data_IF_489845765336
#
_entry.id   IF_489845765336
#
_cell.length_a   1.000
_cell.length_b   1.000
_cell.length_c   1.000
_cell.angle_alpha   90.00
_cell.angle_beta   90.00
_cell.angle_gamma   90.00
#
_symmetry.space_group_name_H-M   'P 1'
#
loop_
_entity.id
_entity.type
_entity.pdbx_description
1 polymer ?
#
# COMPACT_ATOMS: atom_id res chain seq x y z
N UNK A 1 20.90 52.44 -27.19
CA UNK A 1 20.22 52.80 -26.22
C UNK A 1 19.02 52.10 -25.58
N UNK A 2 18.13 52.66 -26.88
CA UNK A 2 16.09 52.08 -27.11
C UNK A 2 15.93 50.40 -26.61
N UNK A 3 16.93 49.92 -27.00
CA UNK A 3 17.07 48.36 -26.91
C UNK A 3 17.39 47.82 -25.85
N UNK A 4 18.37 48.52 -25.08
CA UNK A 4 18.90 47.78 -24.12
C UNK A 4 18.26 48.51 -23.15
N UNK A 5 17.13 49.28 -22.48
CA UNK A 5 16.22 49.77 -22.16
C UNK A 5 14.92 49.13 -21.73
N UNK A 6 14.63 48.62 -23.48
CA UNK A 6 13.71 47.32 -23.38
C UNK A 6 14.01 46.42 -22.91
N UNK A 7 15.26 45.78 -23.04
CA UNK A 7 15.46 44.12 -22.04
C UNK A 7 15.86 44.45 -20.61
N UNK A 8 16.12 45.93 -20.27
CA UNK A 8 16.39 45.81 -18.97
C UNK A 8 14.88 45.63 -18.17
N UNK A 9 13.94 46.43 -19.14
CA UNK A 9 12.39 46.34 -18.39
C UNK A 9 11.83 44.78 -18.08
N UNK A 10 11.87 44.12 -19.21
CA UNK A 10 11.55 42.89 -19.56
C UNK A 10 12.13 41.86 -17.95
N UNK A 11 13.56 42.17 -18.00
CA UNK A 11 14.11 41.74 -16.90
C UNK A 11 13.24 41.61 -15.60
N UNK A 12 13.33 43.11 -15.17
CA UNK A 12 12.46 43.72 -13.76
C UNK A 12 11.32 42.94 -13.85
N UNK A 13 10.94 43.04 -14.83
CA UNK A 13 9.67 42.59 -15.35
C UNK A 13 9.17 40.92 -14.78
N UNK A 14 9.94 40.10 -15.56
CA UNK A 14 10.05 38.37 -15.02
C UNK A 14 10.94 38.77 -13.56
N UNK A 15 11.74 38.98 -13.08
CA UNK A 15 11.93 39.53 -11.65
C UNK A 15 10.78 39.31 -10.63
N UNK A 16 10.08 40.56 -10.75
CA UNK A 16 9.26 40.85 -10.19
C UNK A 16 7.58 39.78 -10.07
N UNK A 17 7.62 39.28 -11.49
CA UNK A 17 6.47 38.26 -11.55
C UNK A 17 7.21 36.76 -10.43
N UNK A 18 8.67 36.56 -10.90
CA UNK A 18 9.24 35.37 -10.17
C UNK A 18 9.23 35.99 -8.28
N UNK A 19 9.70 36.74 -7.96
CA UNK A 19 9.04 37.34 -6.54
C UNK A 19 7.70 37.16 -6.24
N UNK A 20 6.57 37.53 -6.84
CA UNK A 20 5.40 37.42 -6.91
C UNK A 20 4.72 35.92 -6.44
N UNK A 21 5.82 34.99 -7.36
CA UNK A 21 4.98 33.56 -7.13
C UNK A 21 5.80 32.81 -6.06
N UNK A 22 7.30 33.22 -5.58
CA UNK A 22 8.27 32.71 -4.35
C UNK A 22 7.13 33.39 -3.09
N UNK A 23 6.80 34.58 -3.36
CA UNK A 23 6.17 35.09 -1.92
C UNK A 23 4.68 34.40 -1.32
N UNK A 24 3.78 33.94 -2.80
CA UNK A 24 2.30 33.18 -2.92
C UNK A 24 2.97 31.73 -2.60
N UNK A 25 4.21 30.86 -2.78
CA UNK A 25 4.52 30.15 -2.36
C UNK A 25 4.89 29.80 -0.92
N UNK A 26 5.48 30.90 -0.55
CA UNK A 26 6.12 31.09 0.79
C UNK A 26 4.58 30.98 1.78
N UNK A 27 4.06 32.04 1.15
CA UNK A 27 2.58 32.15 1.93
C UNK A 27 1.83 31.21 2.15
N UNK A 28 1.60 30.35 1.39
CA UNK A 28 0.69 28.95 1.35
C UNK A 28 1.84 27.75 2.11
N UNK A 29 2.97 28.05 1.83
CA UNK A 29 4.33 27.19 2.56
C UNK A 29 3.86 27.26 4.33
N UNK A 30 3.66 28.85 4.55
CA UNK A 30 3.36 29.31 6.02
C UNK A 30 2.06 28.49 6.37
N UNK A 31 1.05 29.14 5.91
CA UNK A 31 -0.05 28.86 6.28
C UNK A 31 -0.21 27.05 6.22
N UNK A 32 0.33 26.69 5.52
CA UNK A 32 0.42 25.03 5.33
C UNK A 32 0.97 24.43 6.45
N UNK A 33 2.14 25.13 6.89
CA UNK A 33 3.13 24.29 7.87
C UNK A 33 2.96 24.92 9.23
N UNK A 34 2.11 26.03 9.56
CA UNK A 34 2.35 26.56 11.04
C UNK A 34 0.70 27.01 11.32
N UNK A 35 0.35 27.58 10.30
CA UNK A 35 -1.26 27.85 10.58
C UNK A 35 -1.80 26.90 10.68
N UNK A 36 -1.96 26.14 10.00
CA UNK A 36 -3.32 25.11 9.53
C UNK A 36 -3.30 24.09 10.75
N UNK A 37 -1.90 23.52 11.31
CA UNK A 37 -1.25 22.69 12.41
C UNK A 37 -1.93 23.42 13.75
N UNK A 38 -1.60 24.73 13.91
CA UNK A 38 -1.76 25.40 14.75
C UNK A 38 -3.54 25.59 15.25
N UNK A 39 -4.09 25.96 14.23
CA UNK A 39 -5.88 26.25 14.12
C UNK A 39 -6.11 24.81 14.34
N UNK A 40 -6.14 23.76 13.69
CA UNK A 40 -6.35 22.28 13.42
C UNK A 40 -6.68 21.52 14.75
N UNK A 41 -5.20 21.99 15.81
CA UNK A 41 -5.18 21.39 17.00
C UNK A 41 -5.53 22.20 17.93
N UNK A 42 -6.18 23.79 17.71
CA UNK A 42 -6.74 24.81 18.53
C UNK A 42 -8.26 23.97 18.63
N UNK A 43 -8.55 23.93 17.32
CA UNK A 43 -10.16 23.39 17.51
C UNK A 43 -10.70 21.99 17.67
N UNK A 44 -9.70 20.89 17.61
CA UNK A 44 -10.02 19.97 18.29
C UNK A 44 -9.64 19.41 20.00
N UNK A 45 -8.93 20.40 20.17
CA UNK A 45 -8.55 20.68 21.49
C UNK A 45 -10.10 21.30 22.40
N UNK A 46 -10.56 22.04 21.52
CA UNK A 46 -11.52 22.87 22.31
C UNK A 46 -12.95 21.69 21.91
N UNK A 47 -12.49 20.46 21.42
CA UNK A 47 -13.58 19.13 21.24
C UNK A 47 -13.22 18.06 22.16
N UNK A 48 -12.09 18.76 23.07
CA UNK A 48 -11.89 17.24 23.96
C UNK A 48 -10.29 16.60 23.10
N UNK A 49 -10.51 16.68 22.23
CA UNK A 49 -9.78 15.93 21.67
C UNK A 49 -8.14 16.36 21.34
N UNK A 50 -6.95 15.80 22.41
CA UNK A 50 -5.78 15.69 22.53
C UNK A 50 -4.78 15.01 21.69
N UNK A 51 -3.23 15.16 21.83
CA UNK A 51 -2.55 14.39 21.12
C UNK A 51 -1.51 15.11 21.13
N UNK A 52 -0.04 14.18 20.47
CA UNK A 52 1.43 14.90 20.97
C UNK A 52 1.32 15.66 19.44
N UNK A 53 2.05 16.91 19.98
CA UNK A 53 2.55 18.35 19.78
C UNK A 53 2.98 17.97 18.05
N UNK A 54 2.39 18.95 17.11
CA UNK A 54 3.15 19.07 16.25
C UNK A 54 4.68 19.89 16.12
N UNK A 55 5.51 18.83 15.51
CA UNK A 55 6.92 18.94 15.17
C UNK A 55 7.03 19.65 13.78
N UNK A 56 7.66 20.73 13.09
CA UNK A 56 7.72 21.39 12.22
C UNK A 56 8.28 20.61 10.94
N UNK A 57 7.61 20.78 9.87
CA UNK A 57 8.07 19.75 8.92
C UNK A 57 7.43 18.17 9.08
N UNK A 58 8.06 17.29 10.23
CA UNK A 58 8.39 15.92 10.10
C UNK A 58 6.77 16.00 11.22
N UNK A 59 6.32 16.61 11.54
CA UNK A 59 5.26 16.51 12.59
C UNK A 59 5.83 14.78 13.61
N UNK A 60 5.23 14.00 13.66
CA UNK A 60 5.17 13.31 15.06
C UNK A 60 6.53 12.14 14.20
N UNK A 61 6.56 12.16 12.87
CA UNK A 61 7.10 10.46 12.38
C UNK A 61 8.64 10.82 12.71
N UNK A 62 9.48 11.24 13.56
CA UNK A 62 10.82 11.10 13.81
C UNK A 62 10.73 10.30 15.15
N UNK A 63 9.52 10.37 15.99
CA UNK A 63 9.58 9.65 17.03
C UNK A 63 8.46 8.69 16.58
N UNK A 64 7.56 8.23 15.46
CA UNK A 64 7.41 7.07 15.19
C UNK A 64 8.09 6.16 15.15
N UNK A 65 9.00 6.49 13.99
CA UNK A 65 10.73 5.93 13.51
C UNK A 65 11.89 5.33 14.94
N UNK A 66 12.11 6.11 15.69
CA UNK A 66 12.59 5.96 16.68
C UNK A 66 11.56 4.75 17.99
N UNK A 67 10.69 5.32 18.09
CA UNK A 67 9.74 4.31 18.75
C UNK A 67 9.91 2.63 17.99
N UNK A 68 9.48 2.91 16.75
CA UNK A 68 9.88 1.77 16.00
C UNK A 68 10.82 0.50 15.55
N UNK A 69 12.06 1.71 15.78
CA UNK A 69 13.40 0.96 15.63
C UNK A 69 14.06 0.67 16.89
N UNK A 70 13.39 1.14 18.17
CA UNK A 70 13.62 0.56 20.05
C UNK A 70 12.69 -0.61 19.95
N UNK A 71 11.86 -0.83 19.51
CA UNK A 71 11.26 -2.35 19.11
C UNK A 71 11.56 -3.06 18.25
N UNK A 72 12.44 -3.12 17.22
CA UNK A 72 12.85 -3.86 16.78
C UNK A 72 13.74 -5.08 16.64
N UNK A 73 13.26 -5.90 16.33
CA UNK A 73 13.80 -6.84 16.97
C UNK A 73 13.39 -7.80 18.25
N UNK A 74 12.80 -7.01 19.08
CA UNK A 74 11.83 -7.57 20.28
C UNK A 74 11.17 -8.92 20.16
N UNK A 75 11.12 -10.08 21.06
CA UNK A 75 10.87 -11.30 20.55
C UNK A 75 9.61 -11.49 21.35
N UNK A 76 8.94 -11.36 21.27
CA UNK A 76 7.13 -11.98 21.34
C UNK A 76 7.19 -13.21 22.68
N UNK A 77 7.49 -13.18 24.23
CA UNK A 77 6.96 -14.43 24.79
C UNK A 77 6.18 -15.44 24.28
N UNK A 78 6.38 -17.04 24.20
CA UNK A 78 5.70 -17.95 23.89
C UNK A 78 3.79 -17.87 23.65
N UNK A 79 3.46 -17.30 25.24
CA UNK A 79 2.34 -18.22 25.82
C UNK A 79 1.75 -15.74 25.67
N UNK A 80 2.68 -14.99 24.89
CA UNK A 80 1.82 -13.75 24.65
C UNK A 80 1.54 -13.33 23.46
N UNK A 81 0.42 -12.79 23.42
CA UNK A 81 -0.96 -12.24 22.03
C UNK A 81 -0.72 -11.23 21.58
N UNK A 82 -0.47 -10.26 22.62
CA UNK A 82 0.06 -8.92 22.91
C UNK A 82 0.99 -8.37 21.74
N UNK A 83 0.78 -8.25 20.23
CA UNK A 83 1.89 -7.71 19.18
C UNK A 83 2.15 -6.60 19.21
N UNK A 84 0.93 -5.92 19.76
CA UNK A 84 0.80 -4.10 19.76
C UNK A 84 2.19 -3.13 20.02
N UNK A 85 2.62 -3.54 21.07
CA UNK A 85 4.17 -3.00 21.58
C UNK A 85 5.17 -2.97 20.14
N UNK A 86 4.70 -4.40 19.78
CA UNK A 86 6.45 -4.58 18.53
C UNK A 86 5.79 -4.04 17.34
N UNK A 87 4.77 -3.95 16.87
CA UNK A 87 4.06 -3.56 15.50
C UNK A 87 3.94 -1.95 15.87
N UNK A 88 3.08 -1.38 16.63
CA UNK A 88 2.33 -0.15 16.81
C UNK A 88 3.13 0.09 18.06
N UNK A 89 4.47 0.28 18.38
CA UNK A 89 4.44 1.25 19.60
C UNK A 89 4.29 2.48 19.95
N UNK A 90 4.02 3.45 18.94
CA UNK A 90 3.52 4.66 19.32
C UNK A 90 1.82 4.84 19.80
N UNK A 91 1.34 3.90 19.15
CA UNK A 91 -0.25 3.73 19.19
C UNK A 91 -0.44 3.38 21.02
N UNK A 92 0.84 2.20 21.81
CA UNK A 92 0.54 1.86 22.73
C UNK A 92 1.19 3.13 23.95
N UNK A 93 2.14 3.42 23.21
CA UNK A 93 2.58 4.92 24.46
C UNK A 93 1.47 5.83 24.48
N UNK A 94 0.34 6.57 23.02
CA UNK A 94 -0.28 7.94 23.19
C UNK A 94 -1.68 7.34 23.66
N UNK A 95 -2.13 6.22 23.16
CA UNK A 95 -3.10 6.01 23.70
C UNK A 95 -3.76 6.13 25.30
N UNK A 96 -2.86 5.52 26.33
CA UNK A 96 -2.93 5.61 28.19
C UNK A 96 -3.18 7.63 27.73
N UNK A 97 -1.97 8.29 27.21
CA UNK A 97 -1.89 9.73 27.61
C UNK A 97 -2.86 10.48 27.14
N UNK A 98 -3.27 10.34 25.90
CA UNK A 98 -4.27 11.34 24.89
C UNK A 98 -5.80 10.59 24.58
N UNK A 99 -5.73 8.91 25.54
CA UNK A 99 -6.91 8.59 25.32
C UNK A 99 -7.32 8.12 23.86
N UNK A 100 -8.42 7.41 23.71
CA UNK A 100 -8.28 6.71 22.77
C UNK A 100 -9.01 7.21 21.35
N UNK A 101 -8.96 8.34 21.52
CA UNK A 101 -9.16 9.51 20.18
C UNK A 101 -8.17 10.62 20.20
N UNK A 102 -7.47 10.33 19.79
CA UNK A 102 -6.31 11.79 19.67
C UNK A 102 -5.83 11.80 18.09
N UNK A 103 -5.17 13.46 18.07
CA UNK A 103 -4.64 13.94 16.72
C UNK A 103 -2.97 13.65 16.93
N UNK A 104 -2.57 13.49 15.70
CA UNK A 104 -1.03 13.11 15.45
C UNK A 104 -0.75 13.57 14.18
N UNK A 105 0.39 13.66 13.62
CA UNK A 105 0.42 14.43 12.65
C UNK A 105 1.76 13.87 11.90
N UNK A 106 1.24 13.54 10.55
CA UNK A 106 1.91 12.83 9.33
C UNK A 106 2.25 13.94 8.33
N UNK A 107 3.93 14.22 8.58
CA UNK A 107 4.34 15.32 8.03
C UNK A 107 3.85 16.95 9.15
N UNK A 108 3.04 17.77 7.97
CA UNK A 108 2.08 18.47 8.34
C UNK A 108 0.42 18.02 8.18
N UNK A 109 0.55 16.26 7.61
CA UNK A 109 -0.98 16.28 7.36
C UNK A 109 -1.47 15.65 9.11
N UNK A 110 -2.42 16.32 9.56
CA UNK A 110 -3.62 15.96 10.34
C UNK A 110 -3.91 14.45 10.22
N UNK A 111 -3.51 13.76 11.42
CA UNK A 111 -4.46 12.39 11.23
C UNK A 111 -5.13 11.97 12.56
N UNK A 112 -6.09 11.49 12.51
CA UNK A 112 -6.88 10.92 13.79
C UNK A 112 -6.96 9.50 14.12
N UNK A 113 -6.02 9.26 15.29
CA UNK A 113 -6.50 7.99 15.63
C UNK A 113 -7.56 7.92 16.31
N UNK A 114 -8.35 6.83 16.08
CA UNK A 114 -9.77 6.14 16.86
C UNK A 114 -9.69 5.03 17.05
N UNK A 115 -9.79 4.33 18.56
CA UNK A 115 -9.48 3.41 18.76
C UNK A 115 -10.35 2.71 19.61
N UNK A 116 -11.73 3.84 19.69
CA UNK A 116 -13.36 3.57 20.02
C UNK A 116 -14.25 2.22 19.45
N UNK A 117 -14.47 1.63 19.60
CA UNK A 117 -15.26 0.53 18.75
C UNK A 117 -16.11 0.76 18.03
N UNK A 118 -17.11 1.09 19.18
CA UNK A 118 -18.28 2.17 18.26
C UNK A 118 -18.47 3.08 17.22
N UNK A 119 -17.32 3.92 17.11
CA UNK A 119 -16.79 5.10 16.10
C UNK A 119 -16.13 4.61 15.11
N UNK A 120 -14.93 3.06 15.49
CA UNK A 120 -14.93 2.76 14.85
C UNK A 120 -15.38 1.77 13.46
N UNK A 121 -16.29 1.24 13.79
CA UNK A 121 -17.58 0.59 13.43
C UNK A 121 -18.74 1.70 12.05
N UNK A 122 -18.54 2.97 13.30
CA UNK A 122 -19.60 4.12 12.12
C UNK A 122 -18.73 4.53 10.91
N UNK A 123 -17.47 4.34 11.17
CA UNK A 123 -16.32 4.67 10.11
C UNK A 123 -16.44 3.80 8.59
N UNK A 124 -16.12 2.55 9.56
CA UNK A 124 -15.82 1.14 7.84
C UNK A 124 -17.11 0.95 7.51
N UNK A 125 -18.48 1.28 8.49
CA UNK A 125 -19.69 1.13 7.94
C UNK A 125 -20.30 1.98 6.72
N UNK A 126 -19.93 3.14 6.97
CA UNK A 126 -20.36 4.19 6.29
C UNK A 126 -20.54 3.53 4.68
N UNK A 127 -21.88 4.19 4.15
CA UNK A 127 -22.03 3.79 2.67
C UNK A 127 -22.22 5.36 2.05
N UNK A 128 -22.37 6.28 2.41
CA UNK A 128 -22.56 8.03 1.91
C UNK A 128 -21.03 8.44 1.49
N UNK A 129 -20.35 7.67 1.91
CA UNK A 129 -18.98 8.55 1.46
C UNK A 129 -18.49 9.31 1.59
N UNK A 130 -18.23 9.72 3.32
CA UNK A 130 -17.50 10.93 4.48
C UNK A 130 -16.35 10.28 4.63
N UNK A 131 -15.57 9.02 4.68
CA UNK A 131 -14.94 8.28 5.06
C UNK A 131 -14.33 7.88 3.50
N UNK A 132 -13.88 8.56 2.95
CA UNK A 132 -12.92 8.13 1.57
C UNK A 132 -11.04 7.60 2.06
N UNK A 133 -10.91 6.63 1.58
CA UNK A 133 -9.53 6.28 1.42
C UNK A 133 -8.62 7.15 0.80
N UNK A 134 -7.73 7.31 2.05
CA UNK A 134 -6.40 8.99 2.05
C UNK A 134 -5.34 8.26 1.66
N UNK A 135 -4.70 7.30 0.81
CA UNK A 135 -3.51 6.65 0.72
C UNK A 135 -2.90 8.03 -0.40
N UNK A 136 -2.03 8.49 0.71
CA UNK A 136 -1.20 10.02 -0.11
C UNK A 136 0.32 9.31 -0.32
N UNK A 137 0.53 7.91 -0.01
CA UNK A 137 2.19 7.66 -0.47
C UNK A 137 2.29 7.15 -1.89
N UNK A 138 2.99 7.64 -3.08
CA UNK A 138 2.92 7.34 -3.83
C UNK A 138 3.63 5.76 -4.56
N UNK A 139 4.39 6.10 -3.80
CA UNK A 139 5.21 4.09 -3.65
C UNK A 139 4.40 3.37 -3.61
N UNK A 140 3.09 3.38 -2.42
CA UNK A 140 1.91 2.92 -2.25
C UNK A 140 0.88 2.46 -3.30
N UNK A 141 0.70 3.59 -3.92
CA UNK A 141 -0.36 4.12 -5.10
C UNK A 141 0.69 3.22 -6.31
N UNK A 142 2.06 2.94 -6.64
CA UNK A 142 2.69 2.60 -7.43
C UNK A 142 2.67 0.82 -7.51
N UNK A 143 2.69 0.40 -6.38
CA UNK A 143 2.61 -0.95 -5.65
C UNK A 143 1.10 -1.29 -6.11
N UNK A 144 0.14 -1.02 -5.79
CA UNK A 144 -0.99 -1.48 -5.70
C UNK A 144 -2.24 -0.66 -7.26
N UNK A 145 -1.52 0.29 -7.74
CA UNK A 145 -2.01 0.84 -8.99
C UNK A 145 -3.87 1.34 -8.50
N UNK A 146 -4.04 1.72 -9.27
CA UNK A 146 -5.76 1.84 -9.07
C UNK A 146 -6.63 0.58 -8.97
N UNK A 147 -6.44 -0.14 -8.05
CA UNK A 147 -7.12 -1.07 -7.80
C UNK A 147 -7.68 -1.54 -6.47
N UNK A 148 -8.72 -2.39 -5.97
CA UNK A 148 -9.45 -2.25 -5.16
C UNK A 148 -8.96 -1.77 -3.69
N UNK A 149 -7.93 -1.51 -3.44
CA UNK A 149 -7.46 -1.35 -1.83
C UNK A 149 -7.34 0.15 -2.03
N UNK A 150 -7.28 0.83 -3.25
CA UNK A 150 -6.78 1.96 -3.40
C UNK A 150 -8.08 2.87 -3.87
N UNK A 151 -8.92 2.57 -4.49
CA UNK A 151 -9.94 3.68 -5.48
C UNK A 151 -11.50 3.24 -4.51
N UNK A 152 -12.24 4.25 -4.24
CA UNK A 152 -13.27 4.30 -3.73
C UNK A 152 -14.76 4.64 -4.83
N UNK A 153 -15.43 4.98 -4.31
CA UNK A 153 -17.08 4.98 -5.24
C UNK A 153 -17.25 3.88 -6.15
N UNK A 154 -18.00 4.66 -7.30
CA UNK A 154 -18.20 3.78 -8.60
C UNK A 154 -16.74 2.75 -9.46
N UNK A 155 -15.76 3.59 -9.30
CA UNK A 155 -14.54 2.66 -9.63
C UNK A 155 -14.32 1.25 -8.36
N UNK A 156 -14.57 1.73 -7.37
CA UNK A 156 -14.38 -0.06 -6.76
C UNK A 156 -15.36 -0.26 -6.71
N UNK A 157 -16.66 0.00 -6.98
CA UNK A 157 -17.97 -0.94 -7.25
C UNK A 157 -18.21 -1.54 -7.80
N UNK A 158 -17.31 -1.32 -9.55
CA UNK A 158 -17.06 -1.17 -10.53
C UNK A 158 -15.93 -2.67 -10.59
N UNK A 159 -14.56 -2.58 -10.02
CA UNK A 159 -13.66 -3.01 -10.24
C UNK A 159 -14.44 -4.56 -8.65
N UNK A 160 -14.95 -4.19 -8.05
CA UNK A 160 -15.30 -5.52 -7.10
C UNK A 160 -16.19 -6.23 -7.67
N UNK A 161 -17.11 -5.78 -8.46
CA UNK A 161 -18.33 -6.38 -9.08
C UNK A 161 -17.59 -7.39 -10.36
N UNK A 162 -16.37 -7.13 -11.11
CA UNK A 162 -15.57 -8.28 -11.41
C UNK A 162 -15.01 -9.33 -11.02
N UNK A 163 -14.53 -8.56 -9.41
CA UNK A 163 -13.89 -9.51 -8.94
C UNK A 163 -14.77 -10.84 -8.23
N UNK A 164 -15.64 -10.53 -7.41
CA UNK A 164 -16.28 -10.90 -6.03
C UNK A 164 -17.09 -12.83 -7.29
N UNK A 165 -16.95 -12.81 -7.77
CA UNK A 165 -17.63 -13.88 -8.32
C UNK A 165 -16.42 -15.19 -8.28
N UNK A 166 -15.03 -14.40 -8.89
CA UNK A 166 -13.53 -15.54 -8.47
C UNK A 166 -13.69 -16.05 -7.30
N UNK A 167 -14.70 -15.18 -6.07
CA UNK A 167 -14.37 -15.87 -4.67
C UNK A 167 -15.40 -16.17 -4.27
N UNK A 168 -16.44 -16.71 -5.03
CA UNK A 168 -17.62 -17.14 -4.85
C UNK A 168 -17.02 -18.81 -4.01
N UNK A 169 -18.06 -19.49 -3.18
CA UNK A 169 -17.84 -20.58 -2.28
C UNK A 169 -17.96 -21.61 -3.34
N UNK A 170 -18.23 -21.91 -4.15
CA UNK A 170 -17.99 -23.25 -5.37
C UNK A 170 -16.68 -22.68 -6.15
N UNK A 171 -15.87 -21.53 -6.32
CA UNK A 171 -14.12 -21.33 -6.41
C UNK A 171 -13.42 -21.69 -5.46
N UNK A 172 -13.61 -21.20 -4.11
CA UNK A 172 -13.15 -21.46 -3.13
C UNK A 172 -12.65 -22.87 -2.54
N UNK A 173 -13.99 -23.84 -2.77
CA UNK A 173 -13.73 -25.08 -2.98
C UNK A 173 -12.69 -25.64 -3.84
N UNK A 174 -12.76 -25.35 -4.63
CA UNK A 174 -11.58 -25.64 -6.10
C UNK A 174 -10.44 -25.61 -5.86
N UNK A 175 -10.10 -24.19 -5.10
CA UNK A 175 -8.81 -23.98 -4.07
C UNK A 175 -8.58 -24.83 -3.46
N UNK A 176 -9.38 -25.03 -2.61
CA UNK A 176 -8.83 -25.73 -1.27
C UNK A 176 -7.76 -26.72 -1.66
N UNK A 177 -8.73 -28.01 -2.94
CA UNK A 177 -7.20 -29.17 -3.10
C UNK A 177 -6.35 -28.67 -3.40
N UNK A 178 -6.19 -27.23 -4.49
CA UNK A 178 -4.80 -26.90 -4.85
C UNK A 178 -3.96 -26.22 -3.62
N UNK A 179 -4.55 -25.91 -2.70
CA UNK A 179 -3.73 -25.56 -1.39
C UNK A 179 -3.73 -26.30 -0.57
N UNK A 180 -4.15 -27.24 -0.65
CA UNK A 180 -4.01 -28.76 0.11
C UNK A 180 -2.46 -29.09 -0.55
N UNK A 181 -2.51 -29.45 -1.82
CA UNK A 181 -1.56 -29.83 -2.45
C UNK A 181 -0.05 -29.14 -2.07
N UNK A 182 -0.51 -27.88 -2.64
CA UNK A 182 0.56 -27.13 -2.07
C UNK A 182 1.29 -26.69 -0.84
N UNK A 183 0.64 -27.39 0.03
CA UNK A 183 0.80 -27.48 1.65
C UNK A 183 1.58 -28.75 1.75
N UNK A 184 0.96 -30.03 1.46
CA UNK A 184 1.19 -31.15 1.40
C UNK A 184 2.81 -31.20 0.11
N UNK A 185 2.66 -30.65 -0.56
CA UNK A 185 4.19 -30.26 -1.04
C UNK A 185 5.48 -29.93 -0.04
N UNK A 186 5.41 -28.94 0.33
CA UNK A 186 6.19 -28.52 1.88
C UNK A 186 6.06 -29.35 2.41
N UNK A 187 5.00 -29.94 3.25
CA UNK A 187 5.52 -30.57 4.22
C UNK A 187 6.31 -32.45 3.58
N UNK A 188 6.54 -32.53 2.22
CA UNK A 188 7.02 -33.82 2.03
C UNK A 188 8.27 -33.35 1.89
N UNK A 189 9.00 -31.84 1.50
CA UNK A 189 10.32 -31.66 1.24
C UNK A 189 10.71 -31.53 2.48
N UNK A 190 9.59 -30.84 3.91
CA UNK A 190 10.43 -31.17 5.47
C UNK A 190 11.06 -32.44 5.46
N UNK A 191 9.94 -33.59 5.55
CA UNK A 191 10.25 -34.70 5.61
C UNK A 191 11.55 -35.38 4.92
N UNK A 192 11.86 -35.15 3.67
CA UNK A 192 12.70 -35.30 2.81
C UNK A 192 14.41 -34.52 3.04
N UNK A 193 14.59 -33.80 3.86
CA UNK A 193 15.27 -32.86 4.60
C UNK A 193 15.32 -33.69 5.79
N UNK A 194 14.52 -33.65 6.51
CA UNK A 194 14.96 -34.84 7.96
C UNK A 194 15.29 -36.21 7.50
N UNK A 195 14.76 -36.69 6.57
CA UNK A 195 15.18 -38.11 5.94
C UNK A 195 16.67 -38.15 6.20
N UNK A 196 17.54 -36.99 5.87
CA UNK A 196 18.67 -36.74 5.84
C UNK A 196 19.91 -36.62 6.54
N UNK A 197 19.34 -35.99 8.20
CA UNK A 197 19.77 -36.28 9.17
C UNK A 197 19.19 -36.34 10.17
N UNK A 198 19.53 -35.82 11.53
CA UNK A 198 18.65 -36.11 12.88
C UNK A 198 17.56 -35.44 13.29
N UNK A 199 18.46 -34.10 12.60
CA UNK A 199 17.61 -32.64 12.55
C UNK A 199 17.98 -31.19 11.98
N UNK A 200 16.41 -30.86 11.63
CA UNK A 200 16.56 -30.12 10.62
C UNK A 200 16.30 -28.73 11.08
N UNK A 201 16.73 -27.70 11.36
CA UNK A 201 16.52 -26.61 11.19
C UNK A 201 15.85 -25.65 10.45
N UNK A 202 14.45 -25.10 10.52
CA UNK A 202 13.58 -24.40 9.09
C UNK A 202 13.03 -23.11 9.58
N UNK A 203 13.33 -22.09 8.95
CA UNK A 203 13.27 -20.87 8.76
C UNK A 203 11.62 -20.97 8.33
N UNK A 204 10.43 -20.42 8.82
CA UNK A 204 9.26 -21.05 9.10
C UNK A 204 8.94 -19.19 8.39
N UNK A 205 9.37 -18.24 8.58
CA UNK A 205 8.85 -16.81 7.62
C UNK A 205 9.04 -16.81 6.23
N UNK A 206 10.09 -18.04 5.73
CA UNK A 206 10.42 -18.02 4.56
C UNK A 206 9.60 -18.98 4.05
N UNK A 207 9.49 -19.90 4.59
CA UNK A 207 8.69 -21.22 4.24
C UNK A 207 7.29 -20.96 3.63
N UNK A 208 6.57 -19.81 4.81
CA UNK A 208 5.21 -19.44 4.85
C UNK A 208 5.01 -18.59 3.57
N UNK A 209 5.84 -17.69 2.87
CA UNK A 209 5.84 -16.72 2.14
C UNK A 209 6.22 -17.55 0.95
N UNK A 210 6.85 -18.72 0.63
CA UNK A 210 6.77 -19.55 -0.41
C UNK A 210 5.37 -20.36 -0.78
N UNK A 211 4.95 -20.48 0.62
CA UNK A 211 3.96 -21.35 0.73
C UNK A 211 2.76 -20.52 0.41
N UNK A 212 2.41 -19.80 0.52
CA UNK A 212 1.75 -18.27 0.00
C UNK A 212 2.04 -17.72 -1.43
N UNK A 213 3.13 -17.75 -1.59
CA UNK A 213 3.27 -17.48 -3.38
C UNK A 213 3.12 -18.74 -4.34
N UNK A 214 3.06 -19.78 -3.68
CA UNK A 214 2.94 -20.81 -4.75
C UNK A 214 1.03 -20.83 -4.80
N UNK A 215 0.92 -21.28 -3.13
CA UNK A 215 -1.14 -20.86 -3.44
C UNK A 215 -1.29 -20.07 -4.29
N UNK A 216 -1.18 -18.91 -4.05
CA UNK A 216 -1.87 -17.52 -4.63
C UNK A 216 -1.72 -17.82 -6.64
N UNK A 217 -0.47 -18.78 -6.82
CA UNK A 217 0.36 -18.45 -8.12
C UNK A 217 -0.41 -19.70 -8.78
N UNK A 218 -1.02 -20.95 -7.97
CA UNK A 218 -1.70 -21.69 -8.75
C UNK A 218 -3.26 -21.64 -8.97
N UNK A 219 -3.80 -20.58 -7.74
CA UNK A 219 -5.49 -20.39 -7.90
C UNK A 219 -5.62 -19.41 -8.81
N UNK A 220 -4.55 -18.09 -8.79
CA UNK A 220 -4.91 -17.22 -9.43
C UNK A 220 -4.08 -17.10 -10.87
N UNK A 221 -3.11 -17.78 -11.39
CA UNK A 221 -2.51 -17.91 -12.22
C UNK A 221 -2.58 -19.50 -13.25
N UNK A 222 -3.07 -20.42 -12.61
CA UNK A 222 -2.85 -21.64 -13.00
C UNK A 222 -2.10 -22.18 -13.57
N UNK A 223 -2.30 -22.37 -15.06
CA UNK A 223 -1.05 -22.98 -16.21
C UNK A 223 0.14 -22.26 -15.87
N UNK A 224 0.40 -21.05 -15.82
CA UNK A 224 1.25 -19.78 -15.72
C UNK A 224 1.55 -19.85 -13.98
N UNK A 225 1.34 -20.53 -13.16
CA UNK A 225 2.13 -20.43 -11.76
C UNK A 225 3.52 -19.99 -11.60
N UNK A 226 4.56 -20.64 -12.28
CA UNK A 226 5.55 -20.73 -12.34
C UNK A 226 6.20 -19.28 -12.44
N UNK A 227 5.75 -18.48 -13.99
CA UNK A 227 5.54 -16.99 -14.02
C UNK A 227 4.95 -16.15 -12.78
N UNK A 228 3.66 -16.52 -12.59
CA UNK A 228 3.05 -15.73 -11.26
C UNK A 228 3.95 -16.12 -9.54
N UNK A 229 4.62 -17.09 -9.59
CA UNK A 229 5.90 -16.53 -8.30
C UNK A 229 6.55 -15.73 -8.59
N UNK A 230 7.11 -16.01 -9.93
CA UNK A 230 8.41 -15.27 -10.38
C UNK A 230 7.77 -13.07 -10.14
N UNK A 231 6.25 -12.96 -10.49
CA UNK A 231 5.77 -11.88 -10.16
C UNK A 231 5.92 -11.53 -9.06
N UNK A 232 5.05 -13.10 -8.15
CA UNK A 232 5.05 -12.23 -6.58
C UNK A 232 6.13 -11.96 -5.68
N UNK A 233 7.39 -12.47 -6.03
CA UNK A 233 9.23 -12.38 -5.83
C UNK A 233 9.21 -11.64 -5.84
N UNK A 234 9.16 -11.00 -7.22
CA UNK A 234 9.57 -9.46 -7.69
C UNK A 234 8.72 -8.43 -6.54
N UNK A 235 7.49 -8.67 -7.04
CA UNK A 235 6.45 -7.48 -6.36
C UNK A 235 7.02 -7.72 -4.64
N UNK A 236 7.42 -8.40 -3.89
CA UNK A 236 7.91 -8.32 -2.71
C UNK A 236 9.17 -6.91 -2.47
N UNK A 237 9.78 -6.85 -3.21
CA UNK A 237 10.75 -6.05 -3.02
C UNK A 237 10.40 -5.00 -3.34
N UNK A 238 9.13 -4.44 -4.12
CA UNK A 238 8.84 -3.24 -4.74
C UNK A 238 7.49 -3.11 -2.95
N UNK A 239 7.35 -3.87 -2.29
CA UNK A 239 6.56 -3.82 -0.87
C UNK A 239 7.28 -3.51 0.32
N UNK A 240 8.34 -4.10 0.21
CA UNK A 240 9.47 -3.31 1.31
C UNK A 240 9.93 -2.35 1.02
N UNK A 241 10.40 -1.87 0.16
CA UNK A 241 10.18 -0.27 -0.69
C UNK A 241 9.47 0.50 0.20
N UNK A 242 7.80 0.45 -0.44
CA UNK A 242 6.71 0.72 -0.09
C UNK A 242 6.43 1.22 1.30
N UNK A 243 6.44 0.12 1.92
CA UNK A 243 6.06 -0.01 3.16
C UNK A 243 7.15 0.72 3.75
N UNK A 244 8.69 0.35 3.73
CA UNK A 244 9.90 1.49 4.66
C UNK A 244 9.53 3.04 4.51
N UNK A 245 8.65 3.42 3.22
CA UNK A 245 8.52 4.81 3.14
C UNK A 245 7.52 5.06 3.60
N UNK A 246 6.50 4.15 4.41
CA UNK A 246 5.52 5.20 5.00
C UNK A 246 5.53 5.85 5.98
N UNK A 247 6.56 5.99 7.00
CA UNK A 247 6.65 6.99 7.93
C UNK A 247 7.49 8.17 7.14
N UNK A 248 8.03 7.99 5.88
CA UNK A 248 8.53 9.71 5.38
C UNK A 248 7.53 10.56 5.20
N UNK A 249 8.14 11.88 5.10
CA UNK A 249 8.06 12.71 4.97
C UNK A 249 8.01 12.66 3.06
N UNK A 250 6.59 13.05 2.69
CA UNK A 250 6.59 12.11 1.66
C UNK A 250 6.31 13.86 0.08
N UNK A 251 7.24 14.14 0.22
CA UNK A 251 8.08 15.35 -0.63
C UNK A 251 7.18 15.05 -2.30
N UNK A 252 6.77 15.86 -3.19
CA UNK A 252 6.07 15.19 -4.32
C UNK A 252 6.34 15.12 -5.38
N UNK A 253 7.70 16.45 -5.34
CA UNK A 253 9.25 16.83 -6.16
C UNK A 253 9.81 15.84 -6.48
N UNK A 254 10.47 14.98 -5.32
CA UNK A 254 11.32 14.05 -5.29
C UNK A 254 11.72 12.39 -5.79
N UNK A 255 10.34 12.36 -6.13
CA UNK A 255 10.06 11.13 -7.08
C UNK A 255 10.49 10.84 -8.45
N UNK A 256 10.59 12.13 -9.22
CA UNK A 256 11.00 12.21 -10.39
C UNK A 256 12.35 12.37 -10.29
N UNK A 257 13.12 12.43 -9.16
CA UNK A 257 14.75 12.69 -9.35
C UNK A 257 15.41 11.27 -9.63
N UNK A 258 16.15 11.37 -10.26
CA UNK A 258 17.08 9.72 -10.69
C UNK A 258 17.94 9.92 -9.62
N UNK A 259 17.50 9.50 -8.53
CA UNK A 259 18.12 8.59 -7.66
C UNK A 259 18.49 6.65 -7.67
N UNK A 260 19.08 6.50 -7.15
CA UNK A 260 19.24 5.00 -7.53
C UNK A 260 18.26 4.17 -6.60
N UNK A 261 17.79 4.73 -5.75
CA UNK A 261 16.23 4.27 -5.27
C UNK A 261 15.62 4.37 -6.16
N UNK A 262 14.92 5.53 -7.16
CA UNK A 262 14.10 5.80 -7.70
C UNK A 262 14.41 4.65 -9.05
N UNK A 263 14.92 4.72 -9.62
CA UNK A 263 15.68 3.76 -10.20
C UNK A 263 15.18 2.74 -10.32
N UNK A 264 15.83 1.96 -9.27
CA UNK A 264 15.62 0.40 -8.47
C UNK A 264 13.86 0.68 -8.85
N UNK A 265 13.25 1.36 -8.29
CA UNK A 265 11.54 0.92 -8.04
C UNK A 265 11.66 1.58 -9.24
N UNK A 266 11.73 1.91 -10.50
CA UNK A 266 11.56 2.60 -11.90
C UNK A 266 11.47 0.87 -12.85
N UNK A 267 12.24 0.24 -12.00
CA UNK A 267 13.24 -0.84 -13.55
C UNK A 267 12.63 -1.67 -12.52
N UNK A 268 12.19 -2.45 -11.12
CA UNK A 268 11.65 -3.39 -10.81
C UNK A 268 9.30 -3.51 -10.98
N UNK A 269 9.39 -2.00 -11.26
CA UNK A 269 7.59 -1.82 -11.38
C UNK A 269 7.55 -1.79 -12.99
N UNK A 270 8.30 -1.61 -13.65
CA UNK A 270 8.53 -1.71 -14.85
C UNK A 270 8.42 -3.26 -15.34
N UNK A 271 9.39 -4.37 -14.50
CA UNK A 271 9.14 -5.54 -14.89
C UNK A 271 8.06 -6.22 -14.40
N UNK A 272 7.35 -6.44 -12.89
CA UNK A 272 6.51 -6.56 -12.38
C UNK A 272 5.36 -6.22 -13.51
N UNK A 273 5.33 -5.11 -14.27
CA UNK A 273 3.84 -5.14 -15.37
C UNK A 273 4.31 -5.68 -16.65
N UNK A 274 5.60 -5.63 -17.08
CA UNK A 274 5.88 -6.86 -18.12
C UNK A 274 5.27 -8.62 -17.86
N UNK A 275 5.65 -8.80 -16.75
CA UNK A 275 5.55 -10.16 -16.33
C UNK A 275 4.00 -10.69 -16.19
N UNK A 276 3.41 -9.14 -15.66
CA UNK A 276 2.43 -9.56 -15.42
C UNK A 276 1.12 -9.21 -16.94
N UNK A 277 1.33 -8.37 -17.42
CA UNK A 277 0.97 -8.41 -18.98
C UNK A 277 1.38 -9.78 -19.53
N UNK A 278 2.55 -10.58 -19.82
CA UNK A 278 2.65 -11.81 -20.46
C UNK A 278 1.85 -12.54 -19.94
N UNK A 279 1.34 -12.98 -18.55
CA UNK A 279 0.51 -14.03 -17.88
C UNK A 279 -1.21 -13.83 -18.38
N UNK A 280 -1.31 -12.58 -18.22
CA UNK A 280 -2.57 -12.09 -18.93
C UNK A 280 -2.74 -12.44 -20.55
N UNK A 281 -1.43 -12.40 -21.07
CA UNK A 281 -1.65 -12.72 -22.41
C UNK A 281 -1.50 -14.19 -22.89
N UNK A 282 -1.38 -15.10 -21.47
CA UNK A 282 -1.22 -15.90 -21.87
C UNK A 282 -2.21 -16.71 -21.39
N UNK A 283 -3.03 -16.66 -20.60
CA UNK A 283 -4.50 -16.59 -20.43
C UNK A 283 -5.55 -16.06 -21.22
N UNK A 284 -5.10 -15.74 -21.95
CA UNK A 284 -6.16 -14.91 -23.03
C UNK A 284 -5.95 -15.92 -23.96
N UNK A 285 -6.84 -16.99 -24.24
CA UNK A 285 -6.67 -18.29 -25.79
C UNK A 285 -8.15 -17.96 -26.67
N UNK A 286 -8.36 -18.97 -27.78
CA UNK A 286 -8.97 -19.69 -28.54
C UNK A 286 -8.46 -20.51 -27.50
N UNK A 287 -7.46 -21.36 -27.33
CA UNK A 287 -7.24 -22.22 -27.04
C UNK A 287 -7.12 -23.43 -26.38
N UNK A 288 -7.87 -22.76 -24.94
CA UNK A 288 -8.53 -23.67 -23.68
C UNK A 288 -9.19 -23.51 -22.62
N UNK A 289 -10.69 -23.50 -22.99
CA UNK A 289 -11.64 -23.68 -22.70
C UNK A 289 -11.63 -23.61 -21.24
N UNK A 290 -11.31 -24.67 -20.63
CA UNK A 290 -11.17 -25.12 -19.86
C UNK A 290 -10.14 -24.26 -18.45
N UNK A 291 -9.17 -23.93 -18.85
CA UNK A 291 -8.30 -23.37 -17.90
C UNK A 291 -8.39 -21.80 -17.12
N UNK A 292 -9.40 -21.33 -18.91
CA UNK A 292 -10.18 -19.85 -18.09
C UNK A 292 -11.47 -19.72 -17.52
N UNK A 293 -11.79 -20.61 -16.97
CA UNK A 293 -13.15 -21.30 -16.45
C UNK A 293 -12.80 -21.35 -14.89
N UNK A 294 -11.98 -21.82 -14.25
CA UNK A 294 -11.65 -22.18 -12.97
C UNK A 294 -10.32 -21.28 -12.21
N UNK A 295 -9.66 -20.37 -12.74
CA UNK A 295 -8.57 -19.47 -12.31
C UNK A 295 -8.76 -18.15 -12.19
N UNK A 296 -8.90 -17.45 -11.29
CA UNK A 296 -9.28 -15.94 -10.99
C UNK A 296 -9.14 -15.22 -11.81
N UNK A 297 -7.86 -14.97 -12.31
CA UNK A 297 -7.43 -14.11 -13.81
C UNK A 297 -8.40 -14.91 -14.88
N UNK A 298 -9.02 -15.65 -15.03
CA UNK A 298 -9.75 -16.40 -15.96
C UNK A 298 -11.08 -15.65 -15.83
N UNK A 299 -11.36 -16.03 -14.55
CA UNK A 299 -12.95 -15.46 -14.26
C UNK A 299 -12.96 -13.94 -13.94
N UNK A 300 -12.02 -13.38 -13.70
CA UNK A 300 -12.25 -11.59 -13.77
C UNK A 300 -12.10 -11.23 -15.34
N UNK A 301 -11.26 -12.02 -16.08
CA UNK A 301 -10.94 -11.26 -17.31
C UNK A 301 -12.26 -11.84 -18.54
N UNK A 302 -12.87 -13.13 -18.30
CA UNK A 302 -14.06 -13.33 -18.90
C UNK A 302 -15.27 -12.17 -18.64
N UNK A 303 -15.50 -11.83 -17.31
CA UNK A 303 -16.12 -11.16 -16.61
C UNK A 303 -16.57 -9.64 -17.23
N UNK A 304 -15.10 -9.13 -16.86
CA UNK A 304 -14.20 -7.69 -18.11
C UNK A 304 -14.72 -7.65 -19.68
N UNK A 305 -14.95 -8.66 -20.31
CA UNK A 305 -15.10 -8.88 -21.55
C UNK A 305 -16.58 -8.82 -22.16
N UNK A 306 -17.35 -9.57 -21.12
CA UNK A 306 -18.69 -9.94 -21.01
C UNK A 306 -19.24 -7.94 -20.95
N UNK A 307 -19.01 -7.46 -20.02
CA UNK A 307 -18.97 -6.13 -19.91
C UNK A 307 -18.72 -4.82 -20.94
N UNK A 308 -17.51 -5.56 -21.57
CA UNK A 308 -17.23 -4.71 -22.71
C UNK A 308 -18.09 -4.68 -23.71
N UNK A 309 -18.96 -5.61 -23.97
CA UNK A 309 -19.85 -5.93 -24.79
C UNK A 309 -18.82 -7.33 -26.23
N UNK A 310 -17.96 -7.65 -25.63
CA UNK A 310 -16.66 -8.19 -26.27
C UNK A 310 -17.27 -10.09 -26.38
N UNK A 311 -18.08 -10.52 -25.60
CA UNK A 311 -18.53 -11.71 -25.84
C UNK A 311 -20.09 -11.38 -25.27
N UNK A 312 -20.51 -11.79 -26.56
CA UNK A 312 -22.43 -12.43 -26.28
C UNK A 312 -22.27 -13.89 -26.22
N UNK A 313 -22.87 -14.37 -24.97
CA UNK A 313 -23.78 -15.92 -25.32
C UNK A 313 -24.54 -15.88 -26.36
#
# INVERSE_FOLDING_TARGET
LSEHRSTMGLVWMVAAAVAVVLASWAFNALVYLLWRPHAITRQLRAQGVGGPGYRFFAGNLAEIKRLRADTAGAALDVGNHDFVPMVQPYFRKWIPIHGRTFLYWFGARPTLCVADVNTVKQVLSDRSGLYPKNISNPHIARLLGNGLVLTDGDDWKRHRKVVHPAFNMDKLKMMTVTMSDCAGSMMSEWKAKMAKGDSVEIELSTQFEELAADVISHTAFGSSYEQGKKVFLAQRELQFLAFSTIFNVQIPAFRYLPTEKNLKIWKLDKEVRTMLMNIIQSVLPPKTPWATATTCLGLCWRRARQRAGIIRF
#
